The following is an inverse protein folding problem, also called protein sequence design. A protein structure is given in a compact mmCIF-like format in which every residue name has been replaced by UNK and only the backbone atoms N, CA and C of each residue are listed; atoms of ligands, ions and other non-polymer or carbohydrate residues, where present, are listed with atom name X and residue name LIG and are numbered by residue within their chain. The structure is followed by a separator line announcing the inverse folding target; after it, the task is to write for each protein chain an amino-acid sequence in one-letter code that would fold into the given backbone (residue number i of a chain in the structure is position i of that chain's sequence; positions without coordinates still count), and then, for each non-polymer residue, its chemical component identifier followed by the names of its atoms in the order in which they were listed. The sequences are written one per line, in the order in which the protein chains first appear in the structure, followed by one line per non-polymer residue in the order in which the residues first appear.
data_IF_793291337335
#
_entry.id   IF_793291337335
#
_cell.length_a   1.000
_cell.length_b   1.000
_cell.length_c   1.000
_cell.angle_alpha   90.00
_cell.angle_beta   90.00
_cell.angle_gamma   90.00
#
_symmetry.space_group_name_H-M   'P 1'
#
loop_
_entity.id
_entity.type
_entity.pdbx_description
1 polymer ?
#
# COMPACT_ATOMS: atom_id res chain seq x y z
N UNK A 1 18.39 19.41 6.65
CA UNK A 1 16.62 18.69 6.79
C UNK A 1 15.43 18.88 5.62
N UNK A 2 16.24 19.86 4.75
CA UNK A 2 15.48 19.30 2.96
C UNK A 2 15.27 18.42 1.90
N UNK A 3 16.87 17.88 1.92
CA UNK A 3 16.78 16.83 1.38
C UNK A 3 16.44 15.37 1.44
N UNK A 4 16.16 15.06 3.03
CA UNK A 4 15.95 14.05 3.51
C UNK A 4 14.16 14.21 2.55
N UNK A 5 13.70 15.28 3.04
CA UNK A 5 11.80 15.41 2.66
C UNK A 5 11.79 15.17 0.91
N UNK A 6 12.96 15.89 0.32
CA UNK A 6 12.92 15.70 -1.24
C UNK A 6 13.17 14.35 -1.68
N UNK A 7 13.86 13.38 -0.60
CA UNK A 7 13.79 12.49 -1.21
C UNK A 7 12.63 11.32 -0.97
N UNK A 8 12.18 11.55 0.01
CA UNK A 8 11.05 10.70 0.65
C UNK A 8 9.67 11.36 -0.17
N UNK A 9 9.86 12.69 -0.80
CA UNK A 9 8.87 13.25 -1.64
C UNK A 9 9.14 12.73 -2.95
N UNK A 10 10.52 11.72 -3.49
CA UNK A 10 10.44 11.22 -4.85
C UNK A 10 11.09 11.97 -6.29
N UNK A 11 11.80 13.64 -5.65
CA UNK A 11 11.86 14.62 -6.48
C UNK A 11 12.72 13.87 -7.09
N UNK A 12 13.69 13.07 -7.00
CA UNK A 12 15.04 12.39 -7.73
C UNK A 12 14.79 11.95 -8.81
N UNK A 13 13.41 10.50 -8.17
CA UNK A 13 12.85 9.79 -9.69
C UNK A 13 12.18 10.40 -10.74
N UNK A 14 11.50 11.75 -9.98
CA UNK A 14 10.66 12.50 -10.91
C UNK A 14 9.00 12.18 -10.76
N UNK A 15 8.58 11.03 -10.02
CA UNK A 15 7.62 10.15 -9.47
C UNK A 15 7.26 10.11 -8.09
N UNK A 16 6.34 9.96 -7.07
CA UNK A 16 5.90 10.09 -6.17
C UNK A 16 6.61 8.31 -5.52
N UNK A 17 6.85 8.32 -4.11
CA UNK A 17 7.86 7.35 -3.81
C UNK A 17 6.70 6.15 -3.56
N UNK A 18 5.58 6.96 -2.62
CA UNK A 18 4.61 6.13 -2.16
C UNK A 18 3.67 5.58 -2.93
N UNK A 19 3.33 5.72 -4.28
CA UNK A 19 2.64 5.02 -5.16
C UNK A 19 3.54 3.63 -5.66
N UNK A 20 4.87 4.03 -5.20
CA UNK A 20 5.89 2.70 -5.91
C UNK A 20 5.82 1.68 -4.58
N UNK A 21 6.24 2.37 -3.21
CA UNK A 21 6.72 1.26 -1.83
C UNK A 21 5.39 0.57 -1.76
N UNK A 22 4.10 0.81 -1.99
CA UNK A 22 3.04 0.28 -1.89
C UNK A 22 2.20 -0.84 -2.55
N UNK A 23 3.15 -1.04 -3.46
CA UNK A 23 2.81 -2.11 -4.52
C UNK A 23 3.36 -3.46 -3.36
N UNK A 24 4.51 -3.23 -3.12
CA UNK A 24 4.86 -4.53 -2.18
C UNK A 24 3.81 -5.23 -1.29
N UNK A 25 3.44 -4.48 -0.45
CA UNK A 25 1.99 -4.82 0.85
C UNK A 25 0.94 -5.60 0.22
N UNK A 26 0.67 -4.11 -0.91
CA UNK A 26 -0.45 -5.02 -1.62
C UNK A 26 -0.51 -6.41 -2.41
N UNK A 27 0.66 -6.39 -3.17
CA UNK A 27 1.22 -8.24 -3.45
C UNK A 27 1.67 -9.07 -2.52
N UNK A 28 2.29 -9.00 -1.28
CA UNK A 28 2.67 -9.62 -0.63
C UNK A 28 1.27 -10.34 0.84
N UNK A 29 1.01 -9.25 1.13
CA UNK A 29 -0.26 -9.92 1.89
C UNK A 29 -1.23 -10.72 1.36
N UNK A 30 -2.45 -10.53 -0.02
CA UNK A 30 -3.00 -11.16 -0.47
C UNK A 30 -2.13 -12.34 -0.77
N UNK A 31 -1.14 -12.44 -0.75
CA UNK A 31 -0.05 -13.75 -1.18
C UNK A 31 0.15 -14.85 0.21
N UNK A 32 -0.05 -13.92 1.12
CA UNK A 32 0.23 -14.63 2.47
C UNK A 32 -0.74 -15.25 2.84
N UNK A 33 -1.99 -15.02 2.11
CA UNK A 33 -3.53 -15.34 2.74
C UNK A 33 -3.72 -16.34 1.30
N UNK A 34 -3.44 -15.91 0.42
CA UNK A 34 -3.12 -17.39 -0.64
C UNK A 34 -2.72 -18.44 -0.45
N UNK A 35 -1.41 -18.74 0.09
CA UNK A 35 -0.49 -19.20 0.97
C UNK A 35 -0.96 -20.72 2.50
N UNK A 36 -2.01 -19.26 3.27
CA UNK A 36 -2.39 -19.90 4.14
C UNK A 36 -3.91 -20.49 3.56
N UNK A 37 -4.24 -20.50 3.11
CA UNK A 37 -5.36 -21.78 1.95
C UNK A 37 -5.21 -22.41 1.65
N UNK A 38 -3.74 -22.32 1.22
CA UNK A 38 -3.19 -23.24 0.23
C UNK A 38 -2.74 -24.46 1.26
N UNK A 39 -1.96 -23.73 2.58
CA UNK A 39 -1.94 -24.65 3.70
C UNK A 39 -3.31 -25.52 4.36
N UNK A 40 -4.30 -24.98 4.01
CA UNK A 40 -5.68 -25.87 4.96
C UNK A 40 -5.85 -26.90 3.81
N UNK A 41 -5.76 -26.77 2.77
CA UNK A 41 -5.91 -27.98 1.47
C UNK A 41 -4.65 -29.16 1.64
N UNK A 42 -3.72 -28.84 2.73
CA UNK A 42 -2.61 -29.74 2.40
C UNK A 42 -1.63 -29.97 1.29
N UNK A 43 -1.66 -28.39 1.01
CA UNK A 43 -0.84 -28.30 -0.37
C UNK A 43 0.62 -27.75 0.08
N UNK A 44 1.39 -28.24 -0.69
CA UNK A 44 3.09 -27.78 -0.67
C UNK A 44 3.45 -27.94 0.77
N UNK A 45 2.74 -28.35 1.88
CA UNK A 45 2.96 -28.60 3.22
C UNK A 45 3.69 -27.30 3.97
N UNK A 46 5.28 -27.26 5.00
CA UNK A 46 5.36 -26.38 5.51
C UNK A 46 5.90 -25.04 4.58
N UNK A 47 6.20 -25.59 3.04
CA UNK A 47 6.40 -24.93 1.95
C UNK A 47 5.90 -23.24 2.03
N UNK A 48 4.16 -23.91 2.08
CA UNK A 48 3.20 -22.96 2.08
C UNK A 48 2.97 -21.98 3.21
N UNK A 49 3.51 -22.35 4.45
CA UNK A 49 3.27 -21.69 5.90
C UNK A 49 4.46 -20.04 6.13
N UNK A 50 5.74 -21.12 5.13
CA UNK A 50 6.80 -20.25 5.33
C UNK A 50 6.61 -18.92 4.38
N UNK A 51 6.09 -19.42 3.48
CA UNK A 51 5.86 -18.25 1.87
C UNK A 51 5.07 -16.93 2.97
N UNK A 52 3.91 -17.68 3.21
CA UNK A 52 3.05 -16.98 4.09
C UNK A 52 3.30 -15.89 5.04
N UNK A 53 4.33 -16.73 5.67
CA UNK A 53 5.16 -16.12 6.87
C UNK A 53 6.07 -14.70 6.15
N UNK A 54 6.78 -15.25 5.26
CA UNK A 54 7.99 -14.67 4.92
C UNK A 54 6.92 -13.25 3.90
N UNK A 55 5.93 -13.72 3.34
CA UNK A 55 5.00 -12.33 2.60
C UNK A 55 4.78 -11.28 3.28
N UNK A 56 4.10 -11.81 5.02
CA UNK A 56 3.70 -10.85 5.92
C UNK A 56 4.87 -10.27 6.51
N UNK A 57 6.15 -10.65 6.00
CA UNK A 57 7.45 -10.21 6.74
C UNK A 57 7.68 -9.00 6.02
N UNK A 58 7.50 -8.95 4.65
CA UNK A 58 8.11 -8.24 3.54
C UNK A 58 7.08 -7.41 3.30
N UNK A 59 5.80 -7.23 3.28
CA UNK A 59 4.25 -6.25 3.53
C UNK A 59 4.63 -5.17 4.92
N UNK A 60 5.03 -5.76 5.87
CA UNK A 60 5.43 -5.02 7.24
C UNK A 60 6.45 -4.40 6.99
N UNK A 61 7.55 -4.60 6.36
CA UNK A 61 9.02 -4.13 6.03
C UNK A 61 8.48 -2.60 5.17
N UNK A 62 8.35 -3.13 4.04
CA UNK A 62 7.75 -2.11 3.34
C UNK A 62 6.55 -1.05 3.73
N UNK A 63 6.09 -1.34 4.37
CA UNK A 63 4.86 -0.74 5.10
C UNK A 63 5.11 0.86 5.92
N UNK A 64 6.49 0.07 6.34
CA UNK A 64 7.56 1.02 7.47
C UNK A 64 8.27 2.21 6.35
N UNK A 65 8.16 2.10 5.71
CA UNK A 65 8.70 2.77 4.18
C UNK A 65 7.70 3.68 3.51
N UNK A 66 6.52 2.91 3.64
CA UNK A 66 5.36 3.57 2.79
C UNK A 66 4.84 4.62 4.12
N UNK A 67 4.70 4.57 4.98
CA UNK A 67 3.94 5.42 6.24
C UNK A 67 4.30 6.70 5.88
N UNK A 68 5.54 7.15 5.62
CA UNK A 68 6.51 8.02 5.89
C UNK A 68 5.90 8.94 4.54
N UNK A 69 6.03 8.29 3.48
CA UNK A 69 5.91 9.08 2.01
C UNK A 69 4.33 9.11 1.94
N UNK A 70 3.68 8.27 2.63
CA UNK A 70 2.51 8.46 2.36
C UNK A 70 1.82 9.57 2.96
N UNK A 71 2.07 9.94 4.35
CA UNK A 71 1.71 11.09 5.18
C UNK A 71 2.32 12.58 4.66
N UNK A 72 3.55 12.48 4.12
CA UNK A 72 3.93 13.05 3.39
C UNK A 72 2.98 14.30 1.75
N UNK A 73 2.78 12.79 1.23
CA UNK A 73 1.82 13.35 0.09
C UNK A 73 0.53 13.63 0.29
N UNK A 74 -0.31 12.88 1.79
CA UNK A 74 -1.71 13.46 2.59
C UNK A 74 -1.48 14.85 3.03
N UNK A 75 -0.52 15.14 3.57
CA UNK A 75 0.06 16.45 4.34
C UNK A 75 -0.41 17.70 3.49
N UNK A 76 -0.05 17.84 1.79
CA UNK A 76 -0.07 18.49 0.80
C UNK A 76 -1.76 18.70 0.56
N UNK A 77 -2.50 17.77 0.82
CA UNK A 77 -3.99 18.15 0.16
C UNK A 77 -4.63 19.26 1.27
N UNK A 78 -5.43 20.29 0.74
CA UNK A 78 -5.92 21.06 1.61
C UNK A 78 -7.40 20.13 1.77
N UNK A 79 -7.78 20.75 3.63
CA UNK A 79 -8.58 20.09 3.90
C UNK A 79 -10.57 20.41 3.48
N UNK A 80 -10.44 21.20 3.05
CA UNK A 80 -11.72 21.45 2.03
C UNK A 80 -11.87 20.69 1.19
N UNK A 81 -10.83 20.10 0.94
CA UNK A 81 -10.90 18.81 -0.33
C UNK A 81 -11.44 17.38 -0.41
N UNK A 82 -12.46 16.78 -0.84
CA UNK A 82 -13.06 15.64 -0.55
C UNK A 82 -11.72 14.61 -0.29
N UNK A 83 -10.70 14.50 -1.61
CA UNK A 83 -9.74 13.76 -1.49
C UNK A 83 -8.85 13.63 0.47
N UNK A 84 -8.89 14.92 0.82
CA UNK A 84 -8.17 14.68 2.36
C UNK A 84 -8.77 13.90 3.10
N UNK A 85 -10.32 13.76 3.26
CA UNK A 85 -10.80 12.96 4.06
C UNK A 85 -10.34 11.46 3.51
N UNK A 86 -10.68 11.27 2.37
CA UNK A 86 -10.58 9.76 1.99
C UNK A 86 -9.24 9.52 1.70
N UNK A 87 -8.19 9.88 2.06
CA UNK A 87 -7.10 9.95 2.43
C UNK A 87 -6.95 9.70 3.79
N UNK A 88 -7.66 10.55 4.84
CA UNK A 88 -7.65 9.88 6.27
C UNK A 88 -8.05 8.59 6.77
N UNK A 89 -9.54 8.11 5.75
CA UNK A 89 -9.78 6.78 5.83
C UNK A 89 -8.76 5.80 5.25
N UNK A 90 -8.58 5.97 4.47
CA UNK A 90 -7.40 5.50 3.44
C UNK A 90 -5.89 4.83 4.81
N UNK A 91 -5.60 6.25 4.85
CA UNK A 91 -4.48 6.07 6.22
C UNK A 91 -5.10 4.93 7.53
N UNK A 92 -5.99 5.07 7.64
CA UNK A 92 -7.16 4.25 9.12
C UNK A 92 -6.74 3.21 8.94
N UNK A 93 -7.46 2.73 7.76
CA UNK A 93 -7.25 0.93 7.11
C UNK A 93 -6.43 0.11 7.33
N UNK A 94 -5.29 1.44 6.15
CA UNK A 94 -3.88 0.67 6.49
C UNK A 94 -3.20 0.31 7.30
N UNK A 95 -3.60 1.57 8.35
CA UNK A 95 -2.86 1.33 9.94
C UNK A 95 -3.65 -0.09 10.97
N UNK A 96 -4.76 -0.38 10.78
CA UNK A 96 -5.90 -1.17 11.19
C UNK A 96 -4.74 -2.58 10.31
N UNK A 97 -4.84 -2.38 8.82
CA UNK A 97 -4.29 -3.67 8.50
C UNK A 97 -3.13 -4.35 8.72
N UNK A 98 -2.18 -3.54 8.92
CA UNK A 98 -0.77 -3.27 9.09
C UNK A 98 -0.74 -4.05 10.52
N UNK A 99 -1.64 -3.75 11.47
CA UNK A 99 -1.88 -4.07 12.80
C UNK A 99 -2.00 -5.47 13.10
N UNK A 100 -3.14 -5.70 12.12
CA UNK A 100 -3.15 -7.08 11.95
C UNK A 100 -2.34 -7.97 11.49
N UNK A 101 -1.47 -7.60 10.33
CA UNK A 101 -0.37 -8.56 9.84
C UNK A 101 0.26 -8.38 10.69
N UNK A 102 1.14 -8.08 11.80
CA UNK A 102 2.10 -7.55 13.23
C UNK A 102 1.86 -8.53 13.95
N UNK A 103 0.49 -8.48 14.61
CA UNK A 103 -0.21 -9.45 15.60
C UNK A 103 -0.12 -11.18 14.55
N UNK A 104 -0.65 -11.22 13.70
CA UNK A 104 -0.51 -12.47 12.58
C UNK A 104 1.19 -13.06 12.74
N UNK A 105 2.01 -12.25 12.06
CA UNK A 105 3.32 -12.53 12.67
C UNK A 105 3.71 -12.94 14.18
N UNK A 106 3.58 -11.93 15.19
CA UNK A 106 3.85 -12.60 16.29
C UNK A 106 3.22 -13.59 16.61
N UNK A 107 2.15 -14.23 16.49
CA UNK A 107 1.50 -15.40 16.30
C UNK A 107 2.55 -16.66 15.81
N UNK A 108 3.17 -16.36 14.84
CA UNK A 108 3.23 -17.48 13.83
C UNK A 108 5.32 -17.48 13.88
N UNK A 109 5.82 -16.76 14.86
CA UNK A 109 7.03 -16.74 15.05
C UNK A 109 7.35 -17.71 15.48
N UNK A 110 7.23 -18.71 16.15
CA UNK A 110 7.55 -19.50 17.13
C UNK A 110 7.00 -21.19 16.11
N UNK A 111 6.45 -20.82 15.42
CA UNK A 111 6.09 -22.18 14.87
C UNK A 111 6.00 -22.23 13.61
N UNK A 112 6.25 -21.19 12.47
CA UNK A 112 6.12 -21.15 11.69
C UNK A 112 6.98 -21.81 10.18
N UNK A 113 8.27 -22.73 11.23
CA UNK A 113 8.94 -23.56 11.05
C UNK A 113 8.50 -24.97 10.57
N UNK A 114 7.90 -25.57 11.05
CA UNK A 114 7.72 -27.01 11.33
C UNK A 114 6.15 -27.19 11.02
N UNK A 115 5.42 -25.63 11.41
CA UNK A 115 3.55 -26.17 10.82
C UNK A 115 3.40 -26.23 9.38
N UNK A 116 2.36 -26.91 9.31
CA UNK A 116 2.36 -27.82 7.83
C UNK A 116 0.68 -26.86 7.59
N UNK A 117 0.06 -26.48 8.64
CA UNK A 117 -1.05 -25.68 8.60
C UNK A 117 -1.12 -24.38 9.35
N UNK A 118 -1.53 -23.19 8.73
CA UNK A 118 -1.80 -22.45 9.96
C UNK A 118 -3.30 -22.46 10.25
N UNK A 119 -2.80 -22.33 11.67
CA UNK A 119 -4.19 -22.26 12.82
C UNK A 119 -5.48 -21.15 12.22
N UNK A 120 -6.37 -21.42 12.78
CA UNK A 120 -7.54 -20.98 12.84
C UNK A 120 -7.72 -18.89 12.81
N UNK A 121 -7.00 -18.97 13.76
CA UNK A 121 -6.67 -17.38 13.97
C UNK A 121 -6.20 -16.34 13.09
N UNK A 122 -4.23 -16.95 12.95
CA UNK A 122 -3.63 -16.35 11.73
C UNK A 122 -4.46 -16.41 10.86
N UNK A 123 -5.14 -17.42 9.91
CA UNK A 123 -5.78 -17.11 9.08
C UNK A 123 -7.19 -16.24 8.64
N UNK A 124 -8.16 -16.33 9.94
CA UNK A 124 -8.37 -15.11 10.42
C UNK A 124 -8.21 -13.46 10.07
N UNK A 125 -7.00 -13.52 10.85
CA UNK A 125 -6.40 -12.49 10.58
C UNK A 125 -5.83 -11.66 9.17
N UNK A 126 -5.41 -12.96 8.61
CA UNK A 126 -5.29 -12.67 6.96
C UNK A 126 -6.39 -12.60 6.20
N UNK A 127 -7.52 -12.96 6.43
CA UNK A 127 -8.66 -12.72 5.53
C UNK A 127 -9.24 -11.17 5.89
N UNK A 128 -8.94 -10.77 6.66
CA UNK A 128 -9.69 -9.56 7.57
C UNK A 128 -8.62 -8.23 7.03
N UNK A 129 -7.36 -8.78 7.36
CA UNK A 129 -6.06 -7.66 6.89
C UNK A 129 -5.93 -7.16 5.52
N UNK A 130 -6.21 -8.21 4.46
CA UNK A 130 -6.53 -8.31 3.15
C UNK A 130 -8.03 -7.79 2.85
N UNK A 131 -8.67 -7.90 3.19
CA UNK A 131 -10.37 -7.51 2.95
C UNK A 131 -9.85 -5.75 3.39
N UNK A 132 -9.73 -5.75 4.13
CA UNK A 132 -9.14 -4.00 4.61
C UNK A 132 -8.08 -3.37 3.74
N UNK A 133 -6.96 -4.03 3.47
CA UNK A 133 -6.02 -3.88 2.48
C UNK A 133 -7.00 -3.18 1.06
N UNK A 134 -7.38 -4.58 0.37
CA UNK A 134 -8.24 -4.61 -0.61
C UNK A 134 -9.67 -2.36 -0.54
N UNK A 135 -10.30 -2.85 0.40
CA UNK A 135 -10.92 -1.52 0.41
C UNK A 135 -10.30 -0.07 0.76
N UNK A 136 -8.98 -0.62 1.34
CA UNK A 136 -7.84 0.96 1.29
C UNK A 136 -7.56 0.95 0.06
N UNK A 137 -6.94 -0.11 -1.01
CA UNK A 137 -6.29 0.04 -1.93
C UNK A 137 -7.91 0.72 -2.95
N UNK A 138 -8.91 0.45 -3.03
CA UNK A 138 -10.31 1.45 -3.63
C UNK A 138 -10.34 3.12 -3.07
N UNK A 139 -9.77 3.30 -2.12
CA UNK A 139 -9.40 4.47 -1.56
C UNK A 139 -8.55 5.23 -1.91
N UNK A 140 -7.00 4.35 -2.02
CA UNK A 140 -6.21 4.86 -2.78
C UNK A 140 -6.16 5.14 -4.06
N UNK A 141 -6.62 4.25 -4.93
CA UNK A 141 -6.85 4.62 -6.69
C UNK A 141 -7.59 5.84 -6.74
N UNK A 142 -9.17 5.89 -5.95
CA UNK A 142 -9.71 7.02 -5.89
C UNK A 142 -8.86 8.70 -5.42
N UNK A 143 -7.93 8.64 -4.95
CA UNK A 143 -6.83 9.40 -4.90
C UNK A 143 -6.28 9.94 -5.41
N UNK A 144 -5.58 9.06 -6.48
CA UNK A 144 -4.97 9.22 -7.48
C UNK A 144 -5.70 9.27 -8.95
N UNK A 145 -6.97 8.46 -9.33
CA UNK A 145 -7.66 8.58 -10.50
C UNK A 145 -8.53 9.37 -10.89
N UNK A 146 -9.27 9.93 -9.43
CA UNK A 146 -10.16 10.80 -9.24
C UNK A 146 -9.81 12.28 -8.90
N UNK A 147 -8.90 12.53 -8.28
CA UNK A 147 -8.73 13.63 -7.53
C UNK A 147 -7.24 14.17 -8.12
N UNK A 148 -6.39 13.32 -8.76
CA UNK A 148 -5.21 13.60 -9.23
C UNK A 148 -4.21 13.75 -8.47
N UNK A 149 -4.33 13.06 -6.84
CA UNK A 149 -3.30 13.35 -5.92
C UNK A 149 -1.86 12.36 -6.28
N UNK A 150 -0.93 13.26 -5.95
CA UNK A 150 0.59 12.31 -6.27
C UNK A 150 0.68 12.27 -8.03
N UNK A 151 0.00 12.37 -8.86
CA UNK A 151 0.00 12.58 -10.46
C UNK A 151 0.03 13.91 -10.92
N UNK A 152 -0.96 14.88 -10.24
CA UNK A 152 -0.73 16.23 -10.87
C UNK A 152 -0.33 16.96 -9.39
N UNK A 153 1.27 16.53 -10.08
CA UNK A 153 2.37 17.80 -9.31
C UNK A 153 2.20 19.01 -10.07
N UNK A 154 1.82 19.39 -11.39
CA UNK A 154 1.31 20.59 -11.92
C UNK A 154 -0.07 21.01 -12.14
N UNK A 155 -0.04 22.63 -12.14
CA UNK A 155 -1.60 22.71 -12.38
C UNK A 155 -1.93 22.52 -13.63
N UNK A 156 -3.32 22.20 -13.86
CA UNK A 156 -3.69 22.41 -15.56
C UNK A 156 -3.36 23.14 -16.18
N UNK A 157 -3.05 24.39 -16.01
CA UNK A 157 -2.22 25.41 -16.72
C UNK A 157 -0.92 25.23 -16.87
N UNK A 158 -0.14 24.64 -15.93
CA UNK A 158 1.39 24.11 -16.23
C UNK A 158 1.49 22.87 -17.07
N UNK A 159 0.55 21.81 -16.62
CA UNK A 159 0.22 20.55 -17.39
C UNK A 159 0.30 21.27 -19.33
N UNK A 160 -0.72 22.21 -19.35
CA UNK A 160 -1.52 22.23 -20.65
C UNK A 160 -0.26 23.01 -21.72
N UNK A 161 0.68 24.15 -20.75
CA UNK A 161 1.91 24.77 -21.39
C UNK A 161 2.66 23.62 -21.64
N UNK A 162 2.97 22.74 -21.40
CA UNK A 162 4.03 22.02 -21.22
C UNK A 162 3.67 20.66 -22.89
N UNK A 163 2.28 20.19 -22.54
CA UNK A 163 1.73 19.29 -23.34
C UNK A 163 1.53 20.63 -24.83
N UNK A 164 1.51 21.97 -25.13
CA UNK A 164 1.39 22.59 -26.08
C UNK A 164 2.49 22.75 -26.58
N UNK A 165 3.99 22.92 -25.84
CA UNK A 165 5.33 22.89 -26.40
C UNK A 165 5.58 21.82 -26.78
N UNK A 166 5.00 20.23 -26.43
CA UNK A 166 5.39 19.11 -27.00
C UNK A 166 4.47 18.76 -28.03
N UNK A 167 3.50 19.90 -28.59
CA UNK A 167 2.42 19.37 -30.02
C UNK A 167 1.44 18.65 -29.65
N UNK A 168 1.14 18.26 -28.58
CA UNK A 168 -0.19 17.92 -28.23
C UNK A 168 -1.33 19.00 -28.64
N UNK A 169 -2.26 17.71 -29.04
CA UNK A 169 -3.53 18.53 -29.66
C UNK A 169 -4.94 18.60 -28.45
N UNK A 170 -4.95 19.68 -27.90
CA UNK A 170 -5.31 20.13 -26.22
C UNK A 170 -6.69 19.97 -26.53
N UNK A 171 -7.72 19.91 -26.12
CA UNK A 171 -9.12 20.10 -26.13
C UNK A 171 -9.21 21.69 -25.35
N UNK A 172 -10.75 22.29 -26.51
CA UNK A 172 -10.60 23.78 -25.70
C UNK A 172 -10.90 24.26 -23.82
N UNK A 173 -10.83 25.02 -23.61
CA UNK A 173 -10.90 24.95 -21.87
C UNK A 173 -12.17 25.00 -21.30
#
# INVERSE_FOLDING_TARGET
MKWSLDLLKGKWLNHPLHPIIVHVPMAMWPSALIFDLLSQWQIGGNATVRLSFYAIIFGLVASLLAVPTGVLDWSGIKKEKPAWKIGLYHMMLNLVAALLFAINFGLRIQDFREATTVARIPLGLSLIGTGLLIGSAYLGGRMVYTYGISVARMSKAKWRKIAEAAGANLPPE
#
